data_IF_429440959049
#
_entry.id   IF_429440959049
#
_cell.length_a   1.000
_cell.length_b   1.000
_cell.length_c   1.000
_cell.angle_alpha   90.00
_cell.angle_beta   90.00
_cell.angle_gamma   90.00
#
_symmetry.space_group_name_H-M   'P 1'
#
loop_
_entity.id
_entity.type
_entity.pdbx_description
1 polymer ?
#
# COMPACT_ATOMS: atom_id res chain seq x y z
N UNK A 1 22.03 56.76 55.79
CA UNK A 1 21.74 56.53 54.58
C UNK A 1 22.33 55.77 53.83
N UNK A 2 22.00 54.84 53.49
CA UNK A 2 21.95 53.51 52.62
C UNK A 2 21.25 53.96 50.80
N UNK A 3 22.12 53.92 50.39
CA UNK A 3 21.94 54.18 48.90
C UNK A 3 21.37 52.08 48.43
N UNK A 4 20.05 52.14 48.07
CA UNK A 4 19.87 50.77 47.60
C UNK A 4 20.15 50.42 46.31
N UNK A 5 21.05 49.90 46.21
CA UNK A 5 20.92 50.35 44.05
C UNK A 5 19.98 48.58 43.79
N UNK A 6 18.98 49.39 42.79
CA UNK A 6 18.17 48.53 42.21
C UNK A 6 18.91 47.96 40.53
N UNK A 7 19.10 47.03 40.36
CA UNK A 7 19.42 46.38 39.16
C UNK A 7 18.15 45.97 38.45
N UNK A 8 17.90 46.76 37.38
CA UNK A 8 16.85 45.66 36.69
C UNK A 8 17.14 44.49 35.93
N UNK A 9 16.33 43.68 35.91
CA UNK A 9 16.04 41.96 35.61
C UNK A 9 15.72 42.53 34.87
N UNK A 10 16.84 42.37 33.23
CA UNK A 10 16.82 42.17 32.08
C UNK A 10 16.11 40.60 32.00
N UNK A 11 14.73 40.38 31.46
CA UNK A 11 14.21 39.41 30.80
C UNK A 11 14.79 39.26 29.60
N UNK A 12 15.58 37.79 29.33
CA UNK A 12 15.87 37.78 28.17
C UNK A 12 14.84 36.05 27.72
N UNK A 13 14.21 37.07 27.16
CA UNK A 13 13.24 35.89 26.13
C UNK A 13 13.80 35.40 25.23
N UNK A 14 14.59 34.00 25.64
CA UNK A 14 14.82 33.29 24.45
C UNK A 14 13.21 32.70 23.39
N UNK A 15 13.72 32.93 22.17
CA UNK A 15 12.60 32.82 21.05
C UNK A 15 13.19 31.07 21.25
N UNK A 16 12.59 29.60 21.69
CA UNK A 16 12.78 28.58 21.34
C UNK A 16 11.79 28.63 19.70
N UNK A 17 12.46 28.62 18.82
CA UNK A 17 11.95 27.93 17.48
C UNK A 17 12.47 26.67 17.55
N UNK A 18 10.73 25.97 17.98
CA UNK A 18 10.79 24.89 17.90
C UNK A 18 10.40 24.43 16.44
N UNK A 19 12.02 23.91 15.86
CA UNK A 19 12.33 23.40 14.63
C UNK A 19 11.99 21.85 14.67
N UNK A 20 10.50 21.87 14.16
CA UNK A 20 9.70 20.32 14.50
C UNK A 20 10.05 19.70 12.97
N UNK A 21 11.28 18.67 13.80
CA UNK A 21 11.98 17.51 13.30
C UNK A 21 10.61 16.99 12.40
N UNK A 22 10.17 16.39 11.15
CA UNK A 22 9.39 15.91 10.81
C UNK A 22 9.79 14.46 10.74
N UNK A 23 10.05 13.25 11.53
CA UNK A 23 10.68 12.46 11.79
C UNK A 23 10.09 11.42 10.62
N UNK A 24 11.00 11.11 9.77
CA UNK A 24 10.44 10.54 8.37
C UNK A 24 10.73 9.26 8.53
N UNK A 25 9.71 8.65 9.23
CA UNK A 25 9.48 6.84 9.85
C UNK A 25 10.15 6.35 8.22
N UNK A 26 10.75 5.37 7.98
CA UNK A 26 11.10 4.52 6.64
C UNK A 26 9.95 3.82 6.30
N UNK A 27 9.49 4.26 5.14
CA UNK A 27 7.81 3.98 5.04
C UNK A 27 8.65 2.46 4.49
N UNK A 28 7.33 1.32 4.77
CA UNK A 28 7.83 -0.16 4.31
C UNK A 28 8.29 0.04 2.57
N UNK A 29 8.86 -0.59 1.67
CA UNK A 29 8.76 -0.44 0.49
C UNK A 29 8.55 -2.08 0.53
N UNK A 30 7.80 -2.18 -1.03
CA UNK A 30 7.57 -3.36 -1.87
C UNK A 30 9.01 -4.14 -1.63
N UNK A 31 8.99 -5.61 -0.95
CA UNK A 31 9.46 -6.33 -1.29
C UNK A 31 10.11 -7.23 -2.43
N UNK A 32 11.15 -7.15 -3.03
CA UNK A 32 11.75 -7.48 -4.28
C UNK A 32 11.96 -9.24 -3.90
N UNK A 33 11.03 -9.80 -4.64
CA UNK A 33 10.85 -11.04 -4.58
C UNK A 33 10.56 -11.61 -5.99
N UNK A 34 10.45 -13.07 -6.17
CA UNK A 34 9.94 -13.90 -7.49
C UNK A 34 8.74 -14.07 -7.11
N UNK A 35 7.76 -13.84 -8.23
CA UNK A 35 6.51 -14.68 -7.99
C UNK A 35 6.29 -14.87 -9.30
N UNK A 36 5.06 -15.85 -9.73
CA UNK A 36 4.29 -16.40 -11.06
C UNK A 36 3.17 -15.95 -11.76
N UNK A 37 3.12 -15.52 -12.84
CA UNK A 37 1.95 -15.12 -12.98
C UNK A 37 0.72 -16.57 -13.76
N UNK A 38 -0.27 -16.16 -13.94
CA UNK A 38 -0.99 -17.31 -14.38
C UNK A 38 -0.58 -17.92 -15.69
N UNK A 39 0.29 -17.25 -16.62
CA UNK A 39 1.19 -17.66 -17.73
C UNK A 39 2.10 -18.47 -17.41
N UNK A 40 2.69 -18.71 -16.43
CA UNK A 40 3.72 -19.47 -15.92
C UNK A 40 5.10 -18.66 -15.90
N UNK A 41 4.88 -17.41 -16.00
CA UNK A 41 6.10 -16.66 -16.41
C UNK A 41 6.67 -16.20 -14.67
N UNK A 42 7.57 -16.28 -14.80
CA UNK A 42 7.90 -15.66 -13.28
C UNK A 42 8.84 -14.17 -13.71
N UNK A 43 7.73 -13.21 -12.50
CA UNK A 43 7.71 -11.72 -12.86
C UNK A 43 8.67 -11.53 -11.48
N UNK A 44 9.72 -10.47 -11.23
CA UNK A 44 10.04 -10.19 -9.40
C UNK A 44 9.41 -9.09 -9.75
N UNK A 45 8.71 -8.55 -8.02
CA UNK A 45 8.13 -7.63 -7.78
C UNK A 45 8.53 -6.48 -7.59
N UNK A 46 9.78 -6.46 -7.66
CA UNK A 46 10.46 -5.50 -7.52
C UNK A 46 10.43 -4.67 -8.87
N UNK A 47 10.44 -5.11 -9.50
CA UNK A 47 9.93 -4.71 -11.19
C UNK A 47 8.26 -3.88 -11.21
N UNK A 48 7.53 -4.01 -10.62
CA UNK A 48 6.07 -4.03 -10.28
C UNK A 48 5.99 -2.01 -11.03
N UNK A 49 5.47 -2.16 -11.75
CA UNK A 49 5.25 -0.24 -11.90
C UNK A 49 3.80 0.02 -12.56
N UNK A 50 3.87 1.15 -12.29
CA UNK A 50 2.22 1.53 -13.23
C UNK A 50 3.18 2.88 -13.59
N UNK A 51 3.77 3.44 -13.87
CA UNK A 51 3.78 5.00 -14.43
C UNK A 51 4.35 5.90 -13.52
N UNK A 52 4.33 5.84 -12.38
CA UNK A 52 4.56 6.65 -10.99
C UNK A 52 2.99 6.87 -10.51
N UNK A 53 2.10 5.96 -10.98
CA UNK A 53 0.83 5.96 -10.46
C UNK A 53 0.57 4.78 -8.99
N UNK A 54 -0.12 4.53 -8.03
CA UNK A 54 -0.86 4.18 -7.07
C UNK A 54 -1.14 2.68 -7.83
N UNK A 55 -0.33 1.51 -7.01
CA UNK A 55 -0.85 0.56 -6.79
C UNK A 55 -1.27 -0.02 -5.34
N UNK A 56 -2.30 -1.23 -6.02
CA UNK A 56 -2.98 -1.89 -4.50
C UNK A 56 -2.73 -3.31 -5.36
N UNK A 57 -1.51 -3.88 -3.92
CA UNK A 57 -1.37 -4.98 -3.49
C UNK A 57 -2.11 -6.10 -2.49
N UNK A 58 -3.18 -6.72 -2.91
CA UNK A 58 -3.72 -7.93 -2.24
C UNK A 58 -2.80 -8.97 -2.04
N UNK A 59 -2.82 -9.61 -0.62
CA UNK A 59 -2.95 -11.35 -0.52
C UNK A 59 -3.60 -11.94 -0.29
N UNK A 60 -4.05 -12.95 -1.12
CA UNK A 60 -5.89 -13.81 -1.00
C UNK A 60 -5.13 -15.30 -1.06
N UNK A 61 -6.27 -16.08 -1.23
CA UNK A 61 -6.24 -17.73 -1.46
C UNK A 61 -7.68 -18.06 -1.86
N UNK A 62 -8.01 -18.93 -2.62
CA UNK A 62 -8.73 -19.58 -2.82
C UNK A 62 -10.22 -20.41 -2.02
N UNK A 63 -8.66 -20.41 -0.89
CA UNK A 63 -9.67 -20.94 0.48
C UNK A 63 -10.37 -19.68 1.29
N UNK A 64 -10.21 -18.69 1.33
CA UNK A 64 -10.29 -17.64 1.68
C UNK A 64 -11.29 -16.39 1.85
N UNK A 65 -12.81 -16.80 2.23
CA UNK A 65 -14.35 -16.73 2.00
C UNK A 65 -13.89 -14.82 2.11
N UNK A 66 -13.53 -13.89 2.84
CA UNK A 66 -13.58 -12.66 3.33
C UNK A 66 -12.50 -11.90 2.01
N UNK A 67 -11.59 -12.42 1.49
CA UNK A 67 -10.42 -12.20 0.27
C UNK A 67 -11.65 -12.26 -0.60
N UNK A 68 -12.32 -13.51 -1.09
CA UNK A 68 -12.76 -13.18 -2.05
C UNK A 68 -14.07 -12.07 -2.05
N UNK A 69 -14.50 -12.23 -1.32
CA UNK A 69 -15.26 -11.04 -1.07
C UNK A 69 -14.75 -9.27 -1.47
N UNK A 70 -13.83 -9.04 -0.98
CA UNK A 70 -13.33 -8.23 -0.87
C UNK A 70 -12.56 -7.84 -2.39
N UNK A 71 -11.81 -8.78 -3.02
CA UNK A 71 -11.57 -8.96 -4.22
C UNK A 71 -12.72 -8.35 -5.37
N UNK A 72 -13.92 -9.54 -5.08
CA UNK A 72 -14.90 -8.95 -5.91
C UNK A 72 -15.97 -7.91 -5.76
N UNK A 73 -15.91 -7.14 -4.34
CA UNK A 73 -16.27 -5.92 -4.62
C UNK A 73 -15.07 -4.84 -5.09
N UNK A 74 -13.73 -5.12 -4.85
CA UNK A 74 -12.93 -4.48 -6.00
C UNK A 74 -13.26 -4.66 -7.66
N UNK A 75 -13.33 -5.77 -7.58
CA UNK A 75 -13.73 -5.45 -9.03
C UNK A 75 -14.86 -5.18 -9.83
N UNK A 76 -16.16 -4.95 -9.51
CA UNK A 76 -17.19 -4.33 -9.74
C UNK A 76 -16.78 -2.80 -9.95
N UNK A 77 -15.84 -2.02 -8.62
CA UNK A 77 -15.55 -0.33 -9.20
C UNK A 77 -14.31 -0.18 -9.52
N UNK A 78 -13.45 -1.29 -10.08
CA UNK A 78 -11.99 -1.14 -10.69
C UNK A 78 -11.56 -0.30 -11.62
N UNK A 79 -12.93 -0.48 -12.60
CA UNK A 79 -12.58 0.19 -14.06
C UNK A 79 -13.00 2.19 -13.25
N UNK A 80 -13.78 1.88 -12.43
CA UNK A 80 -13.94 3.97 -11.92
C UNK A 80 -12.50 4.15 -11.18
N UNK A 81 -11.94 3.52 -10.45
CA UNK A 81 -10.92 3.26 -9.73
C UNK A 81 -9.84 3.90 -10.39
N UNK A 82 -9.68 2.98 -11.72
CA UNK A 82 -8.60 3.22 -12.72
C UNK A 82 -8.56 4.56 -13.48
N UNK A 83 -10.20 4.67 -14.10
CA UNK A 83 -10.68 6.23 -14.17
C UNK A 83 -10.10 7.25 -13.65
N UNK A 84 -10.18 7.35 -12.74
CA UNK A 84 -10.15 8.69 -11.73
C UNK A 84 -9.03 8.63 -11.03
N UNK A 85 -7.91 7.31 -10.90
CA UNK A 85 -6.50 7.80 -10.24
C UNK A 85 -5.69 7.00 -10.69
N UNK A 86 -5.91 5.97 -12.03
CA UNK A 86 -4.94 5.28 -12.49
C UNK A 86 -4.89 4.27 -12.14
N UNK A 87 -5.15 3.85 -10.99
CA UNK A 87 -4.38 2.87 -9.95
C UNK A 87 -4.61 1.18 -10.74
N UNK A 88 -3.38 0.60 -10.44
CA UNK A 88 -3.29 -0.71 -11.01
C UNK A 88 -3.74 -1.64 -9.49
N UNK A 89 -4.51 -2.52 -9.72
CA UNK A 89 -4.89 -3.59 -8.32
C UNK A 89 -3.99 -4.96 -9.04
N UNK A 90 -3.08 -5.78 -7.83
CA UNK A 90 -2.37 -6.68 -7.94
C UNK A 90 -3.01 -7.58 -7.22
N UNK A 91 -3.37 -8.61 -7.21
CA UNK A 91 -4.24 -9.89 -5.97
C UNK A 91 -3.04 -10.86 -6.48
N UNK A 92 -2.27 -11.52 -5.27
CA UNK A 92 -1.46 -12.21 -4.91
C UNK A 92 -1.67 -13.40 -4.52
N UNK A 93 -1.81 -14.53 -4.57
CA UNK A 93 -2.37 -15.62 -4.53
C UNK A 93 -1.45 -16.58 -3.38
N UNK A 94 -1.49 -16.58 -2.31
CA UNK A 94 -0.81 -17.52 -1.26
C UNK A 94 -1.32 -19.04 -1.62
N UNK A 95 -2.30 -19.35 -2.52
CA UNK A 95 -2.38 -20.63 -2.33
C UNK A 95 -1.09 -21.98 -2.98
N UNK A 96 -0.78 -22.69 -1.98
CA UNK A 96 0.93 -23.80 -2.49
C UNK A 96 0.48 -24.40 -3.49
N UNK A 97 1.48 -25.23 -3.53
CA UNK A 97 1.61 -25.49 -5.21
C UNK A 97 0.49 -26.82 -5.30
N UNK A 98 -0.18 -27.33 -4.27
CA UNK A 98 -1.15 -28.28 -4.76
C UNK A 98 -2.53 -27.46 -4.99
N UNK A 99 -2.64 -26.74 -4.77
CA UNK A 99 -3.78 -25.49 -4.78
C UNK A 99 -3.78 -24.48 -5.39
N UNK A 100 -2.46 -24.20 -6.38
CA UNK A 100 -2.58 -22.90 -6.86
C UNK A 100 -3.10 -23.44 -8.50
N UNK A 101 -3.24 -24.73 -8.83
CA UNK A 101 -4.21 -24.61 -9.78
C UNK A 101 -5.24 -24.31 -9.96
N UNK A 102 -5.95 -24.15 -9.05
CA UNK A 102 -7.71 -23.69 -8.91
C UNK A 102 -7.89 -22.04 -8.70
N UNK A 103 -6.74 -21.44 -8.51
CA UNK A 103 -6.48 -19.55 -8.91
C UNK A 103 -6.93 -19.27 -10.10
N UNK A 104 -6.46 -19.90 -11.28
CA UNK A 104 -7.08 -19.60 -12.79
C UNK A 104 -8.03 -19.99 -13.06
N UNK A 105 -8.64 -20.74 -13.05
CA UNK A 105 -10.83 -21.13 -12.48
C UNK A 105 -11.13 -20.52 -12.25
N UNK A 106 -10.77 -19.98 -11.05
CA UNK A 106 -11.71 -19.01 -10.02
C UNK A 106 -11.66 -17.43 -10.91
N UNK A 107 -10.26 -17.17 -10.70
CA UNK A 107 -9.80 -15.53 -11.51
C UNK A 107 -10.85 -15.75 -12.47
N UNK A 108 -11.26 -16.65 -13.67
CA UNK A 108 -11.40 -17.01 -15.02
C UNK A 108 -13.28 -16.57 -14.28
N UNK A 109 -13.93 -17.39 -13.88
CA UNK A 109 -15.00 -17.20 -13.71
C UNK A 109 -15.88 -15.90 -12.57
N UNK A 110 -14.39 -15.25 -12.02
CA UNK A 110 -15.12 -13.82 -11.55
C UNK A 110 -14.98 -12.81 -12.42
N UNK A 111 -14.25 -13.11 -13.81
CA UNK A 111 -14.17 -11.80 -14.83
C UNK A 111 -13.37 -10.83 -14.22
N UNK A 112 -12.32 -11.29 -12.98
CA UNK A 112 -11.61 -10.49 -12.50
C UNK A 112 -10.46 -10.15 -13.53
N UNK A 113 -10.25 -8.74 -14.23
CA UNK A 113 -9.28 -7.69 -14.88
C UNK A 113 -8.02 -7.21 -14.27
N UNK A 114 -7.70 -7.34 -13.47
CA UNK A 114 -6.68 -7.04 -12.82
C UNK A 114 -5.40 -8.25 -12.81
N UNK A 115 -4.18 -8.12 -12.19
CA UNK A 115 -2.91 -8.35 -12.32
C UNK A 115 -3.30 -9.99 -11.41
N UNK A 116 -2.93 -11.14 -12.06
CA UNK A 116 -2.90 -12.07 -10.43
C UNK A 116 -1.18 -12.36 -10.79
N UNK A 117 -0.69 -12.57 -9.47
CA UNK A 117 0.38 -13.95 -9.49
C UNK A 117 0.18 -14.80 -8.48
N UNK A 118 0.95 -15.94 -8.48
CA UNK A 118 0.80 -17.20 -7.45
C UNK A 118 2.32 -16.86 -6.63
N UNK A 119 2.03 -16.95 -5.02
CA UNK A 119 3.43 -16.95 -4.66
C UNK A 119 3.69 -18.26 -3.56
N UNK A 120 3.14 -19.21 -4.70
CA UNK A 120 3.25 -20.84 -4.07
C UNK A 120 3.62 -21.00 -3.11
N UNK A 121 5.27 -20.41 -2.56
CA UNK A 121 6.05 -20.68 -1.29
C UNK A 121 6.08 -20.05 -0.23
N UNK A 122 5.11 -19.12 -0.32
CA UNK A 122 4.87 -17.80 0.39
C UNK A 122 6.01 -16.78 0.48
N UNK A 123 6.99 -16.72 -0.54
CA UNK A 123 8.15 -15.94 -0.01
C UNK A 123 7.85 -14.70 0.00
N UNK A 124 7.02 -13.79 -1.24
CA UNK A 124 6.63 -12.39 -0.80
C UNK A 124 5.52 -12.23 -0.05
N UNK A 125 4.63 -12.95 0.57
CA UNK A 125 4.39 -13.01 1.84
C UNK A 125 5.03 -12.89 2.97
N UNK A 126 5.91 -13.93 3.07
CA UNK A 126 6.93 -13.53 4.25
C UNK A 126 7.72 -12.49 4.42
N UNK A 127 8.02 -11.91 3.30
CA UNK A 127 8.87 -10.68 2.92
C UNK A 127 8.16 -9.52 3.41
N UNK A 128 7.45 -9.59 3.45
CA UNK A 128 6.07 -8.19 3.73
C UNK A 128 5.64 -8.20 4.80
N UNK A 129 5.87 -9.24 5.62
CA UNK A 129 5.20 -9.79 7.29
C UNK A 129 3.88 -9.80 7.07
N UNK A 130 3.71 -10.39 6.35
CA UNK A 130 1.86 -10.88 5.94
C UNK A 130 1.58 -12.82 6.77
N UNK A 131 1.01 -11.54 8.04
CA UNK A 131 0.84 -13.02 8.67
C UNK A 131 -1.16 -13.54 7.95
N UNK A 132 -1.98 -13.10 8.35
CA UNK A 132 -3.03 -13.32 8.03
C UNK A 132 -3.30 -12.52 6.74
N UNK A 133 -4.38 -13.62 5.57
CA UNK A 133 -5.36 -12.98 4.52
C UNK A 133 -6.59 -12.64 5.08
N UNK A 134 -7.38 -11.78 4.81
CA UNK A 134 -7.09 -10.80 3.49
C UNK A 134 -5.58 -9.97 3.88
N UNK A 135 -4.73 -9.26 3.18
CA UNK A 135 -3.82 -8.04 3.51
C UNK A 135 -3.79 -7.64 2.45
N UNK A 136 -4.47 -6.35 2.54
CA UNK A 136 -4.16 -5.06 1.38
C UNK A 136 -3.00 -3.79 1.56
N UNK A 137 -2.46 -3.86 0.81
CA UNK A 137 -1.09 -2.66 0.98
C UNK A 137 -1.73 -1.68 0.25
N UNK A 138 -1.81 -0.26 -0.36
CA UNK A 138 -1.64 0.88 -0.96
C UNK A 138 -0.31 1.30 -1.38
N UNK A 139 0.12 1.25 -2.27
CA UNK A 139 1.63 1.62 -2.58
C UNK A 139 1.51 3.07 -3.15
N UNK A 140 2.53 4.06 -3.32
CA UNK A 140 2.66 4.88 -4.37
C UNK A 140 3.72 4.90 -6.22
N UNK A 141 3.73 5.60 -6.62
CA UNK A 141 4.07 5.44 -7.39
C UNK A 141 5.57 4.88 -7.61
N UNK A 142 6.47 4.94 -5.92
CA UNK A 142 7.70 4.69 -5.91
C UNK A 142 7.79 3.58 -5.20
N UNK A 143 6.69 2.33 -5.27
CA UNK A 143 6.57 1.30 -4.82
C UNK A 143 6.59 1.62 -3.31
N UNK A 144 6.72 2.22 -2.36
CA UNK A 144 6.34 2.76 -0.74
C UNK A 144 5.06 2.21 -0.58
N UNK A 145 5.02 1.79 0.67
CA UNK A 145 3.41 1.30 1.34
C UNK A 145 2.99 2.51 1.58
N UNK A 146 2.05 3.60 1.77
CA UNK A 146 1.61 4.35 1.96
C UNK A 146 0.48 3.87 3.08
N UNK A 147 -0.14 2.55 3.09
CA UNK A 147 -1.24 2.47 3.75
C UNK A 147 -1.32 0.98 3.50
N UNK A 148 -1.89 -0.02 4.71
CA UNK A 148 -2.33 -1.05 5.10
C UNK A 148 -3.43 -1.89 5.75
N UNK A 149 -3.71 -2.86 5.65
CA UNK A 149 -4.95 -3.32 6.13
C UNK A 149 -4.96 -5.13 6.02
N UNK A 150 -5.26 -5.88 7.19
CA UNK A 150 -5.31 -7.12 7.14
C UNK A 150 -6.64 -7.40 7.68
N UNK A 151 -8.15 -6.91 7.79
CA UNK A 151 -9.29 -7.06 7.76
C UNK A 151 -10.17 -6.75 6.81
N UNK A 152 -10.85 -7.19 6.56
CA UNK A 152 -12.16 -7.36 5.44
C UNK A 152 -13.14 -6.74 6.27
N UNK A 153 -13.79 -5.19 5.95
CA UNK A 153 -15.05 -4.47 6.10
C UNK A 153 -15.66 -5.11 5.21
N UNK A 154 -16.99 -5.34 5.44
CA UNK A 154 -18.19 -5.36 4.90
C UNK A 154 -18.77 -4.04 4.71
N UNK A 155 -18.74 -3.32 5.71
CA UNK A 155 -18.95 -1.93 5.84
C UNK A 155 -18.26 -1.19 5.59
N UNK A 156 -18.17 -1.06 4.37
CA UNK A 156 -16.62 0.43 3.82
C UNK A 156 -15.62 -0.23 3.67
N UNK A 157 -14.93 -1.36 3.85
CA UNK A 157 -13.23 -1.63 3.72
C UNK A 157 -12.99 -1.08 1.87
N UNK A 158 -13.93 -1.68 1.40
CA UNK A 158 -13.41 -1.44 -0.06
C UNK A 158 -13.09 0.30 -0.44
N UNK A 159 -14.59 0.78 0.37
CA UNK A 159 -14.07 2.53 0.11
C UNK A 159 -13.02 3.02 0.98
N UNK A 160 -12.38 2.02 2.24
CA UNK A 160 -11.39 2.85 2.78
C UNK A 160 -10.42 2.51 1.79
N UNK A 161 -10.00 1.02 1.36
CA UNK A 161 -8.93 1.31 0.21
C UNK A 161 -9.06 2.41 -0.60
N UNK A 162 -9.82 2.57 -1.17
CA UNK A 162 -10.15 4.04 -2.33
C UNK A 162 -9.66 4.65 -1.87
N UNK A 163 -10.16 5.21 -0.35
CA UNK A 163 -9.96 6.94 -0.01
C UNK A 163 -8.48 6.87 0.40
N UNK A 164 -7.69 6.06 0.20
CA UNK A 164 -5.90 5.46 0.72
C UNK A 164 -4.97 5.35 -0.63
N UNK A 165 -5.80 4.70 -1.64
CA UNK A 165 -5.45 5.33 -3.66
C UNK A 165 -5.66 7.26 -3.79
N UNK A 166 -6.81 7.45 -3.50
CA UNK A 166 -6.99 8.37 -4.02
C UNK A 166 -5.64 9.93 -3.54
N UNK A 167 -5.16 9.22 -1.62
CA UNK A 167 -4.23 10.22 -1.23
C UNK A 167 -3.19 9.93 -2.23
N UNK A 168 -2.72 8.50 -2.26
CA UNK A 168 -1.26 7.82 -2.58
C UNK A 168 -1.24 8.67 -4.52
N UNK A 169 -2.54 9.03 -5.05
CA UNK A 169 -2.61 9.72 -6.07
C UNK A 169 -2.00 11.52 -6.21
N UNK A 170 -2.36 11.99 -5.32
CA UNK A 170 -2.28 12.99 -5.10
C UNK A 170 -0.60 13.43 -4.45
N UNK A 171 -0.37 12.19 -3.50
CA UNK A 171 0.97 12.46 -3.45
C UNK A 171 1.95 12.26 -4.35
N UNK A 172 1.40 12.00 -5.84
CA UNK A 172 2.65 11.66 -6.68
C UNK A 172 2.55 12.75 -7.82
N UNK A 173 1.18 13.15 -7.73
CA UNK A 173 1.05 14.62 -9.13
C UNK A 173 1.54 15.31 -8.31
N UNK A 174 2.14 15.78 -6.68
CA UNK A 174 2.93 16.90 -6.38
C UNK A 174 4.74 16.77 -7.30
N UNK A 175 4.78 18.23 -7.67
CA UNK A 175 6.15 18.19 -8.19
C UNK A 175 7.50 17.75 -7.15
N UNK A 176 8.16 17.35 -7.41
CA UNK A 176 9.17 17.55 -6.14
C UNK A 176 9.48 18.90 -5.75
N UNK A 177 10.14 18.92 -4.57
CA UNK A 177 10.63 20.49 -4.12
C UNK A 177 11.37 21.05 -4.88
N UNK A 178 11.80 21.82 -5.87
CA UNK A 178 13.02 22.09 -6.37
C UNK A 178 13.81 22.69 -5.46
N UNK A 179 15.01 21.71 -4.91
CA UNK A 179 15.78 22.59 -4.34
C UNK A 179 16.99 23.25 -5.23
N UNK A 180 16.66 24.45 -4.22
CA UNK A 180 17.49 25.52 -4.89
C UNK A 180 18.79 25.75 -3.99
#
# INVERSE_FOLDING_TARGET
>A
MKNLFTLPLAALFFLFTAFTLKQDTPSQKLASVDVKGLDGKIINTGTFSNGGKPIVVSFWATWCAPCKKELNEIAEVYEEWQKETGVKVIAVSIDDARNSTKVKPYVEQQEWTYEIYLDENQDFKRSMNVNNVPHTFVLDGNLNVTWQTNVYNPNGGVEAIYSEVKKAAATTAAPAPENK
#
